data_IF_505824582333
#
_entry.id   IF_505824582333
#
_cell.length_a   1.000
_cell.length_b   1.000
_cell.length_c   1.000
_cell.angle_alpha   90.00
_cell.angle_beta   90.00
_cell.angle_gamma   90.00
#
_symmetry.space_group_name_H-M   'P 1'
#
loop_
_entity.id
_entity.type
_entity.pdbx_description
1 polymer ?
2 polymer ?
3 non-polymer ?
4 non-polymer ?
5 non-polymer ?
6 water ?
#
loop_
_entity_poly.entity_id
_entity_poly.type
_entity_poly.pdbx_seq_one_letter_code
_entity_poly.pdbx_strand_id
1 'polydeoxyribonucleotide' '(DT)(DC)(DT)(EFG)(DG)(DG)(DG)(DT)(DC)(DC)(DT)(DA)(DG)(DG)(DA)(DC)(DC)(DOC)' ?
#
# COMPACT_ATOMS: atom_id res chain seq x y z
N UNK C 26 23.27 -9.50 13.77
CA UNK C 26 22.54 -8.46 12.97
C UNK C 26 21.67 -8.94 11.76
N UNK C 27 21.60 -10.25 11.45
CA UNK C 27 20.74 -10.71 10.30
C UNK C 27 19.24 -10.92 10.56
N UNK C 28 18.41 -10.31 9.74
CA UNK C 28 17.01 -10.28 10.11
C UNK C 28 16.27 -11.30 9.27
N UNK C 29 15.06 -11.63 9.73
CA UNK C 29 14.12 -12.43 8.97
C UNK C 29 12.86 -11.55 8.96
N UNK C 30 12.46 -11.09 7.77
CA UNK C 30 11.39 -10.14 7.60
C UNK C 30 10.36 -10.86 6.76
N UNK C 31 9.08 -10.71 7.13
CA UNK C 31 8.06 -11.22 6.27
C UNK C 31 7.23 -10.04 5.70
N UNK C 32 6.85 -10.12 4.39
CA UNK C 32 5.93 -9.16 3.76
C UNK C 32 4.68 -9.90 3.34
N UNK C 33 3.50 -9.48 3.82
CA UNK C 33 2.25 -10.21 3.48
C UNK C 33 1.47 -9.30 2.53
N UNK C 34 0.85 -9.82 1.46
CA UNK C 34 0.25 -8.91 0.54
C UNK C 34 -1.04 -9.59 0.08
N UNK C 35 -2.20 -9.08 0.48
CA UNK C 35 -3.43 -9.85 0.19
C UNK C 35 -3.76 -9.94 -1.31
N UNK C 36 -4.50 -10.99 -1.68
CA UNK C 36 -4.91 -11.16 -3.10
C UNK C 36 -6.10 -10.19 -3.43
N UNK C 37 -5.94 -9.45 -4.52
CA UNK C 37 -7.00 -8.64 -5.16
C UNK C 37 -7.93 -7.99 -4.12
N UNK C 38 -7.30 -7.30 -3.16
CA UNK C 38 -7.94 -6.97 -1.88
C UNK C 38 -9.37 -6.43 -1.98
N UNK C 39 -9.62 -5.34 -2.71
CA UNK C 39 -11.04 -4.81 -2.70
C UNK C 39 -12.05 -5.86 -3.27
N UNK C 40 -11.60 -6.63 -4.25
CA UNK C 40 -12.47 -7.58 -4.96
C UNK C 40 -12.73 -8.73 -4.04
N UNK C 41 -11.67 -9.07 -3.29
CA UNK C 41 -11.78 -10.09 -2.26
C UNK C 41 -12.80 -9.72 -1.16
N UNK C 42 -12.75 -8.48 -0.70
CA UNK C 42 -13.73 -8.00 0.26
C UNK C 42 -15.17 -8.05 -0.38
N UNK C 43 -15.33 -7.62 -1.63
CA UNK C 43 -16.69 -7.67 -2.25
C UNK C 43 -17.22 -9.12 -2.46
N UNK C 44 -16.33 -10.04 -2.85
CA UNK C 44 -16.65 -11.45 -3.02
C UNK C 44 -17.16 -12.15 -1.78
N UNK C 45 -16.54 -11.86 -0.65
CA UNK C 45 -16.97 -12.29 0.69
C UNK C 45 -18.36 -11.76 1.12
N UNK C 46 -18.61 -10.47 0.93
CA UNK C 46 -19.95 -9.91 1.22
C UNK C 46 -21.05 -10.53 0.38
N UNK C 47 -20.75 -10.77 -0.88
CA UNK C 47 -21.73 -11.21 -1.85
C UNK C 47 -21.15 -12.37 -2.63
N UNK C 48 -21.28 -13.59 -2.07
CA UNK C 48 -20.77 -14.82 -2.68
C UNK C 48 -21.35 -15.08 -4.07
N UNK C 49 -22.50 -14.48 -4.39
CA UNK C 49 -23.06 -14.59 -5.76
C UNK C 49 -21.99 -14.17 -6.78
N UNK C 50 -21.05 -13.32 -6.34
CA UNK C 50 -19.89 -12.92 -7.15
C UNK C 50 -18.65 -13.85 -7.11
N UNK C 51 -18.71 -14.93 -6.32
CA UNK C 51 -17.49 -15.73 -6.12
C UNK C 51 -16.93 -16.32 -7.41
N UNK C 52 -17.79 -16.67 -8.35
CA UNK C 52 -17.27 -17.38 -9.51
C UNK C 52 -17.32 -16.59 -10.80
N UNK C 53 -17.76 -15.35 -10.69
CA UNK C 53 -17.87 -14.47 -11.83
C UNK C 53 -16.64 -13.60 -11.88
N UNK C 54 -16.17 -13.30 -13.09
CA UNK C 54 -15.13 -12.30 -13.28
C UNK C 54 -15.66 -11.00 -12.70
N UNK C 55 -14.88 -10.36 -11.81
CA UNK C 55 -15.37 -9.18 -11.07
C UNK C 55 -14.36 -8.04 -11.02
N UNK C 56 -14.86 -6.80 -11.20
CA UNK C 56 -14.04 -5.59 -11.15
C UNK C 56 -14.62 -4.59 -10.14
N UNK C 57 -13.75 -3.88 -9.43
CA UNK C 57 -14.21 -2.91 -8.41
C UNK C 57 -14.06 -1.52 -9.08
N UNK C 58 -15.14 -0.75 -9.10
CA UNK C 58 -15.15 0.48 -9.87
C UNK C 58 -15.15 1.72 -9.03
N UNK C 59 -14.34 2.68 -9.43
CA UNK C 59 -14.38 3.97 -8.82
C UNK C 59 -14.48 4.94 -9.99
N UNK C 60 -15.59 5.64 -10.11
CA UNK C 60 -15.84 6.54 -11.26
C UNK C 60 -15.64 5.75 -12.58
N UNK C 61 -14.83 6.19 -13.50
CA UNK C 61 -14.69 5.43 -14.72
C UNK C 61 -13.55 4.46 -14.65
N UNK C 62 -13.18 4.04 -13.45
CA UNK C 62 -12.00 3.22 -13.24
C UNK C 62 -12.29 1.85 -12.67
N UNK C 63 -11.62 0.86 -13.24
CA UNK C 63 -11.56 -0.44 -12.64
C UNK C 63 -10.26 -0.50 -11.84
N UNK C 64 -10.39 -0.17 -10.53
CA UNK C 64 -9.21 -0.02 -9.65
C UNK C 64 -8.53 -1.36 -9.50
N UNK C 65 -9.32 -2.41 -9.22
CA UNK C 65 -8.77 -3.77 -9.22
C UNK C 65 -9.83 -4.83 -9.69
N UNK C 66 -9.42 -6.08 -9.88
CA UNK C 66 -10.38 -7.15 -10.24
C UNK C 66 -9.89 -8.48 -9.72
N UNK C 67 -10.79 -9.45 -9.60
CA UNK C 67 -10.37 -10.80 -9.11
C UNK C 67 -9.55 -11.56 -10.18
N UNK C 68 -9.08 -12.74 -9.83
CA UNK C 68 -8.18 -13.52 -10.67
C UNK C 68 -8.99 -14.15 -11.84
N UNK C 69 -10.30 -14.34 -11.69
CA UNK C 69 -11.15 -14.76 -12.85
C UNK C 69 -11.09 -13.68 -13.95
N UNK C 70 -11.17 -12.39 -13.57
CA UNK C 70 -11.06 -11.28 -14.54
C UNK C 70 -9.67 -11.08 -15.10
N UNK C 71 -8.63 -11.36 -14.32
CA UNK C 71 -7.26 -11.14 -14.86
C UNK C 71 -6.94 -12.24 -15.91
N UNK C 72 -7.69 -13.32 -15.86
CA UNK C 72 -7.62 -14.35 -16.92
C UNK C 72 -8.17 -13.78 -18.24
N UNK C 73 -9.39 -13.30 -18.18
CA UNK C 73 -10.02 -12.71 -19.33
C UNK C 73 -9.39 -11.41 -19.78
N UNK C 74 -8.19 -11.10 -19.34
CA UNK C 74 -7.50 -9.93 -19.85
C UNK C 74 -7.58 -8.60 -19.13
N UNK C 75 -8.44 -8.49 -18.13
CA UNK C 75 -8.59 -7.25 -17.32
C UNK C 75 -7.33 -6.94 -16.47
N UNK C 76 -6.84 -5.70 -16.49
CA UNK C 76 -5.70 -5.30 -15.61
C UNK C 76 -6.09 -4.32 -14.46
N UNK C 77 -5.30 -4.26 -13.39
CA UNK C 77 -5.57 -3.28 -12.33
C UNK C 77 -5.44 -1.89 -12.95
N UNK C 78 -6.35 -1.00 -12.61
CA UNK C 78 -6.31 0.38 -13.09
C UNK C 78 -6.51 0.49 -14.60
N UNK C 79 -7.46 -0.26 -15.12
CA UNK C 79 -7.87 -0.18 -16.52
C UNK C 79 -9.20 0.53 -16.52
N UNK C 80 -9.41 1.45 -17.46
CA UNK C 80 -10.69 2.14 -17.45
C UNK C 80 -11.80 1.18 -17.83
N UNK C 81 -13.03 1.49 -17.40
CA UNK C 81 -14.17 0.61 -17.60
C UNK C 81 -14.37 0.14 -19.08
N UNK C 82 -14.13 1.06 -20.03
CA UNK C 82 -14.30 0.77 -21.47
C UNK C 82 -13.36 -0.32 -21.97
N UNK C 83 -12.06 -0.12 -21.77
CA UNK C 83 -11.08 -1.14 -22.15
C UNK C 83 -11.38 -2.50 -21.52
N UNK C 84 -11.90 -2.46 -20.29
CA UNK C 84 -12.16 -3.68 -19.55
C UNK C 84 -13.47 -4.39 -19.92
N UNK C 85 -14.54 -3.64 -20.21
CA UNK C 85 -15.82 -4.23 -20.66
C UNK C 85 -15.67 -4.88 -22.04
N UNK C 86 -14.88 -4.23 -22.91
CA UNK C 86 -14.56 -4.74 -24.24
C UNK C 86 -13.69 -5.98 -24.13
N UNK C 87 -12.63 -5.92 -23.32
CA UNK C 87 -11.80 -7.09 -23.09
C UNK C 87 -12.58 -8.23 -22.40
N UNK C 88 -13.66 -7.90 -21.69
CA UNK C 88 -14.47 -8.91 -20.99
C UNK C 88 -15.94 -8.48 -20.74
N UNK C 89 -16.82 -8.63 -21.77
CA UNK C 89 -18.20 -8.06 -21.80
C UNK C 89 -19.09 -8.37 -20.61
N UNK C 90 -18.93 -9.56 -20.05
CA UNK C 90 -19.71 -10.06 -18.93
C UNK C 90 -19.03 -9.74 -17.55
N UNK C 91 -17.91 -9.03 -17.58
CA UNK C 91 -17.34 -8.46 -16.33
C UNK C 91 -18.43 -7.86 -15.40
N UNK C 92 -18.64 -8.45 -14.24
CA UNK C 92 -19.48 -7.86 -13.23
C UNK C 92 -18.70 -6.69 -12.51
N UNK C 93 -19.36 -5.55 -12.28
CA UNK C 93 -18.78 -4.36 -11.66
C UNK C 93 -19.43 -3.99 -10.33
N UNK C 94 -18.65 -3.73 -9.28
CA UNK C 94 -19.23 -3.22 -8.03
C UNK C 94 -18.50 -1.97 -7.60
N UNK C 95 -19.23 -1.07 -6.96
CA UNK C 95 -18.71 0.24 -6.75
C UNK C 95 -17.81 0.25 -5.51
N UNK C 96 -16.61 0.75 -5.66
CA UNK C 96 -15.71 0.71 -4.53
C UNK C 96 -15.23 2.08 -4.09
N UNK C 97 -16.09 3.12 -4.23
CA UNK C 97 -15.71 4.48 -3.94
C UNK C 97 -15.68 4.81 -2.48
N UNK C 98 -16.53 4.13 -1.71
CA UNK C 98 -16.51 4.18 -0.27
C UNK C 98 -15.60 3.06 0.27
N UNK C 99 -14.55 3.45 0.97
CA UNK C 99 -13.46 2.53 1.33
C UNK C 99 -13.74 1.95 2.68
N UNK C 100 -14.89 2.28 3.29
CA UNK C 100 -15.09 1.98 4.74
C UNK C 100 -14.86 0.48 5.04
N UNK C 101 -15.46 -0.39 4.26
CA UNK C 101 -15.31 -1.84 4.46
C UNK C 101 -13.89 -2.34 4.23
N UNK C 102 -13.24 -1.83 3.20
CA UNK C 102 -11.81 -2.24 2.93
C UNK C 102 -10.93 -1.74 4.09
N UNK C 103 -11.16 -0.50 4.50
CA UNK C 103 -10.49 0.09 5.64
C UNK C 103 -10.60 -0.86 6.83
N UNK C 104 -11.83 -1.17 7.20
CA UNK C 104 -12.07 -2.01 8.42
C UNK C 104 -11.39 -3.36 8.33
N UNK C 105 -11.49 -4.01 7.17
CA UNK C 105 -10.81 -5.28 7.05
C UNK C 105 -9.30 -5.14 7.14
N UNK C 106 -8.76 -4.08 6.53
CA UNK C 106 -7.32 -3.88 6.51
C UNK C 106 -6.76 -3.80 7.96
N UNK C 107 -7.46 -3.12 8.90
CA UNK C 107 -7.04 -3.14 10.32
C UNK C 107 -7.24 -4.47 11.00
N UNK C 108 -8.26 -5.25 10.60
CA UNK C 108 -8.37 -6.58 11.24
C UNK C 108 -7.13 -7.42 10.86
N UNK C 109 -6.66 -7.26 9.64
CA UNK C 109 -5.41 -7.98 9.25
C UNK C 109 -4.20 -7.52 10.06
N UNK C 110 -3.99 -6.22 10.16
CA UNK C 110 -2.80 -5.74 10.84
C UNK C 110 -2.90 -6.22 12.32
N UNK C 111 -4.06 -6.09 12.93
CA UNK C 111 -4.25 -6.48 14.32
C UNK C 111 -3.95 -7.93 14.50
N UNK C 112 -4.41 -8.79 13.57
CA UNK C 112 -4.12 -10.23 13.72
C UNK C 112 -2.59 -10.45 13.60
N UNK C 113 -1.94 -9.76 12.65
CA UNK C 113 -0.49 -10.01 12.52
C UNK C 113 0.24 -9.52 13.78
N UNK C 114 -0.32 -8.52 14.42
CA UNK C 114 0.33 -7.94 15.60
C UNK C 114 0.33 -8.91 16.79
N UNK C 115 -0.57 -9.88 16.78
CA UNK C 115 -0.53 -10.96 17.77
C UNK C 115 0.69 -11.81 17.65
N UNK C 116 1.24 -11.93 16.44
CA UNK C 116 2.48 -12.68 16.26
C UNK C 116 3.66 -11.85 16.76
N UNK C 117 3.82 -10.63 16.26
CA UNK C 117 4.82 -9.72 16.81
C UNK C 117 4.25 -8.34 16.78
N UNK C 118 4.46 -7.58 17.88
CA UNK C 118 3.78 -6.32 18.01
C UNK C 118 4.14 -5.30 16.98
N UNK C 119 5.29 -5.44 16.37
CA UNK C 119 5.80 -4.36 15.56
C UNK C 119 5.45 -4.71 14.17
N UNK C 120 4.35 -4.14 13.68
CA UNK C 120 3.91 -4.45 12.33
C UNK C 120 3.86 -3.16 11.54
N UNK C 121 4.43 -3.16 10.34
CA UNK C 121 4.35 -1.96 9.53
C UNK C 121 3.36 -2.13 8.32
N UNK C 122 2.44 -1.22 8.13
CA UNK C 122 1.45 -1.27 7.06
C UNK C 122 2.00 -0.56 5.85
N UNK C 123 1.64 -1.00 4.66
CA UNK C 123 1.97 -0.22 3.50
C UNK C 123 0.74 -0.27 2.67
N UNK C 124 0.04 0.86 2.59
CA UNK C 124 -1.30 0.82 2.00
C UNK C 124 -2.25 -0.06 2.78
N UNK C 125 -3.36 -0.45 2.13
CA UNK C 125 -4.41 -1.09 2.86
C UNK C 125 -4.21 -2.56 2.91
N UNK C 126 -3.27 -3.12 2.12
CA UNK C 126 -3.25 -4.61 2.08
C UNK C 126 -1.89 -5.25 2.19
N UNK C 127 -0.87 -4.49 2.56
CA UNK C 127 0.48 -5.09 2.79
C UNK C 127 0.88 -4.74 4.23
N UNK C 128 1.57 -5.68 4.89
CA UNK C 128 2.17 -5.51 6.19
C UNK C 128 3.57 -6.13 6.17
N UNK C 129 4.53 -5.54 6.93
CA UNK C 129 5.79 -6.14 7.14
C UNK C 129 5.85 -6.47 8.62
N UNK C 130 6.52 -7.58 8.93
CA UNK C 130 6.71 -8.00 10.32
C UNK C 130 8.15 -8.47 10.42
N UNK C 131 8.83 -8.03 11.46
CA UNK C 131 10.16 -8.49 11.75
C UNK C 131 10.03 -9.74 12.64
N UNK C 132 10.39 -10.88 12.08
CA UNK C 132 10.24 -12.18 12.71
C UNK C 132 11.52 -12.61 13.45
N UNK C 133 12.57 -11.82 13.39
CA UNK C 133 13.89 -12.30 13.88
C UNK C 133 13.80 -12.90 15.29
N UNK C 134 13.15 -12.19 16.18
CA UNK C 134 13.07 -12.59 17.56
C UNK C 134 12.23 -13.82 17.66
N UNK C 135 11.11 -13.84 16.95
CA UNK C 135 10.26 -15.04 17.02
C UNK C 135 11.07 -16.25 16.50
N UNK C 136 11.82 -16.02 15.43
CA UNK C 136 12.62 -17.09 14.86
C UNK C 136 13.66 -17.62 15.84
N UNK C 137 14.44 -16.70 16.41
CA UNK C 137 15.44 -17.03 17.42
C UNK C 137 14.82 -17.77 18.62
N UNK C 138 13.70 -17.29 19.14
CA UNK C 138 13.03 -17.97 20.26
C UNK C 138 12.52 -19.36 19.84
N UNK C 139 12.13 -19.57 18.59
CA UNK C 139 11.76 -20.96 18.20
C UNK C 139 13.01 -21.82 18.01
N UNK C 140 14.11 -21.22 17.55
CA UNK C 140 15.33 -22.04 17.44
C UNK C 140 15.83 -22.47 18.84
N UNK C 141 15.81 -21.55 19.82
CA UNK C 141 16.18 -21.81 21.20
C UNK C 141 15.48 -23.03 21.73
N UNK C 142 14.32 -23.38 21.16
CA UNK C 142 13.55 -24.51 21.69
C UNK C 142 13.77 -25.87 21.05
N UNK C 143 14.50 -25.93 19.92
CA UNK C 143 14.73 -27.22 19.24
C UNK C 143 15.94 -27.96 19.82
N UNK C 144 15.74 -29.24 20.15
CA UNK C 144 16.80 -30.16 20.62
C UNK C 144 17.80 -30.49 19.50
N UNK C 145 19.00 -30.90 19.89
CA UNK C 145 20.13 -31.07 18.96
C UNK C 145 19.77 -31.79 17.65
N UNK C 146 19.01 -32.87 17.74
CA UNK C 146 18.70 -33.71 16.56
C UNK C 146 17.28 -33.53 15.99
N UNK C 147 16.74 -32.31 16.03
CA UNK C 147 15.53 -31.97 15.24
C UNK C 147 15.74 -30.68 14.44
N UNK C 148 16.97 -30.19 14.48
CA UNK C 148 17.39 -29.09 13.63
C UNK C 148 17.44 -29.55 12.16
N UNK C 149 17.68 -30.84 11.96
CA UNK C 149 17.84 -31.40 10.62
C UNK C 149 16.50 -31.79 10.00
N UNK C 150 15.44 -31.72 10.80
CA UNK C 150 14.10 -31.97 10.30
C UNK C 150 13.42 -30.64 9.85
N UNK C 151 14.06 -29.48 10.06
CA UNK C 151 13.47 -28.19 9.66
C UNK C 151 13.14 -28.18 8.17
N UNK C 152 11.91 -27.83 7.82
CA UNK C 152 11.59 -27.79 6.37
C UNK C 152 10.94 -26.49 6.00
N UNK C 153 10.98 -26.20 4.71
CA UNK C 153 10.33 -25.03 4.16
C UNK C 153 8.81 -25.19 4.06
N UNK C 154 8.09 -24.09 4.25
CA UNK C 154 6.69 -24.00 3.82
C UNK C 154 6.60 -23.18 2.59
N UNK C 155 6.01 -23.73 1.54
CA UNK C 155 5.83 -22.98 0.27
C UNK C 155 7.10 -22.98 -0.57
N UNK C 156 7.17 -22.07 -1.51
CA UNK C 156 8.19 -22.05 -2.51
C UNK C 156 9.55 -21.53 -2.05
N UNK C 157 10.62 -22.02 -2.65
CA UNK C 157 11.97 -21.42 -2.40
C UNK C 157 12.32 -20.71 -3.68
N UNK C 158 12.62 -19.41 -3.59
CA UNK C 158 12.84 -18.58 -4.81
C UNK C 158 14.00 -19.25 -5.61
N UNK C 159 13.77 -19.29 -6.91
CA UNK C 159 14.66 -19.77 -7.97
C UNK C 159 14.98 -21.22 -7.71
N UNK C 160 14.10 -21.91 -6.97
CA UNK C 160 14.30 -23.28 -6.69
C UNK C 160 15.67 -23.59 -6.05
N UNK C 161 16.18 -22.70 -5.25
CA UNK C 161 17.52 -22.87 -4.77
C UNK C 161 17.58 -23.99 -3.76
N UNK C 162 18.67 -24.79 -3.80
CA UNK C 162 18.93 -25.85 -2.83
C UNK C 162 19.09 -25.36 -1.39
N UNK C 163 18.49 -26.05 -0.44
CA UNK C 163 18.66 -25.67 0.96
C UNK C 163 19.90 -26.31 1.57
N UNK C 164 20.56 -25.59 2.47
CA UNK C 164 21.71 -26.17 3.15
C UNK C 164 21.40 -26.13 4.62
N UNK C 165 20.99 -27.27 5.18
CA UNK C 165 20.56 -27.30 6.60
C UNK C 165 21.65 -26.96 7.58
N UNK C 166 22.92 -26.92 7.18
CA UNK C 166 23.98 -26.50 8.09
C UNK C 166 24.24 -25.02 7.98
N UNK C 167 23.51 -24.33 7.12
CA UNK C 167 23.72 -22.88 7.04
C UNK C 167 22.70 -22.21 7.96
N UNK C 168 23.15 -21.59 9.02
CA UNK C 168 22.20 -21.07 10.00
C UNK C 168 21.25 -19.98 9.42
N UNK C 169 21.71 -19.28 8.39
CA UNK C 169 20.90 -18.27 7.67
C UNK C 169 19.80 -18.99 6.93
N UNK C 170 20.08 -20.12 6.26
CA UNK C 170 19.00 -20.91 5.63
C UNK C 170 18.07 -21.41 6.68
N UNK C 171 18.64 -21.90 7.79
CA UNK C 171 17.72 -22.38 8.85
C UNK C 171 16.72 -21.29 9.33
N UNK C 172 17.23 -20.06 9.54
CA UNK C 172 16.39 -19.06 10.20
C UNK C 172 15.31 -18.63 9.21
N UNK C 173 15.67 -18.52 7.92
CA UNK C 173 14.70 -18.23 6.81
C UNK C 173 13.63 -19.30 6.66
N UNK C 174 13.96 -20.59 6.87
CA UNK C 174 12.92 -21.61 6.74
C UNK C 174 11.94 -21.52 7.89
N UNK C 175 12.43 -21.27 9.10
CA UNK C 175 11.54 -21.05 10.27
C UNK C 175 10.67 -19.81 9.98
N UNK C 176 11.29 -18.74 9.43
CA UNK C 176 10.53 -17.58 8.91
C UNK C 176 9.43 -18.02 7.98
N UNK C 177 9.72 -18.90 7.01
CA UNK C 177 8.64 -19.38 6.11
C UNK C 177 7.57 -20.14 6.86
N UNK C 178 7.95 -20.86 7.92
CA UNK C 178 6.89 -21.56 8.68
C UNK C 178 6.01 -20.58 9.40
N UNK C 179 6.61 -19.58 10.00
CA UNK C 179 5.79 -18.56 10.66
C UNK C 179 4.82 -17.88 9.69
N UNK C 180 5.31 -17.54 8.50
CA UNK C 180 4.49 -16.91 7.42
C UNK C 180 3.27 -17.72 7.01
N UNK C 181 3.46 -19.02 6.85
CA UNK C 181 2.38 -19.95 6.60
C UNK C 181 1.35 -20.00 7.78
N UNK C 182 1.82 -19.92 9.05
CA UNK C 182 0.89 -19.76 10.20
C UNK C 182 0.05 -18.47 10.12
N UNK C 183 0.71 -17.39 9.74
CA UNK C 183 0.04 -16.11 9.54
C UNK C 183 -0.95 -16.17 8.40
N UNK C 184 -0.62 -16.82 7.32
CA UNK C 184 -1.57 -16.94 6.26
C UNK C 184 -2.73 -17.84 6.62
N UNK C 185 -2.46 -18.93 7.28
CA UNK C 185 -3.53 -19.85 7.73
C UNK C 185 -4.48 -19.16 8.73
N UNK C 186 -3.93 -18.35 9.65
CA UNK C 186 -4.75 -17.61 10.62
C UNK C 186 -5.60 -16.53 9.92
N UNK C 187 -5.00 -15.77 8.99
CA UNK C 187 -5.80 -14.81 8.20
C UNK C 187 -6.95 -15.51 7.50
N UNK C 188 -6.71 -16.72 7.00
CA UNK C 188 -7.79 -17.37 6.25
C UNK C 188 -8.88 -17.85 7.26
N UNK C 189 -8.43 -18.56 8.30
CA UNK C 189 -9.27 -19.20 9.30
C UNK C 189 -10.01 -18.15 10.10
N UNK C 190 -9.38 -17.01 10.38
CA UNK C 190 -10.05 -16.00 11.20
C UNK C 190 -10.76 -14.92 10.47
N UNK C 191 -10.27 -14.54 9.28
CA UNK C 191 -10.85 -13.36 8.59
C UNK C 191 -11.37 -13.74 7.20
N UNK C 192 -11.16 -14.98 6.76
CA UNK C 192 -11.69 -15.40 5.46
C UNK C 192 -10.82 -14.93 4.29
N UNK C 193 -9.61 -14.44 4.56
CA UNK C 193 -8.86 -13.73 3.50
C UNK C 193 -7.67 -14.55 3.05
N UNK C 194 -7.38 -14.56 1.75
CA UNK C 194 -6.17 -15.24 1.28
C UNK C 194 -5.15 -14.16 0.80
N UNK C 195 -3.85 -14.45 0.89
CA UNK C 195 -2.87 -13.55 0.35
C UNK C 195 -1.52 -14.24 0.19
N UNK C 196 -0.51 -13.46 -0.24
CA UNK C 196 0.84 -14.03 -0.49
C UNK C 196 1.76 -13.54 0.61
N UNK C 197 2.87 -14.24 0.82
CA UNK C 197 3.85 -13.79 1.75
C UNK C 197 5.23 -13.99 1.11
N UNK C 198 6.19 -13.14 1.50
CA UNK C 198 7.60 -13.25 1.05
C UNK C 198 8.43 -13.19 2.26
N UNK C 199 9.36 -14.12 2.40
CA UNK C 199 10.26 -14.08 3.53
C UNK C 199 11.72 -13.89 2.98
N UNK C 200 12.43 -12.94 3.57
CA UNK C 200 13.79 -12.54 3.14
C UNK C 200 14.49 -11.77 4.27
N UNK C 201 15.73 -11.37 4.01
CA UNK C 201 16.56 -10.77 5.05
C UNK C 201 16.32 -9.29 5.23
N UNK C 202 15.57 -8.66 4.34
CA UNK C 202 15.23 -7.24 4.56
C UNK C 202 13.87 -6.90 3.90
N UNK C 203 13.35 -5.69 4.14
CA UNK C 203 11.99 -5.36 3.60
C UNK C 203 11.89 -5.30 2.08
N UNK C 204 12.89 -4.72 1.43
CA UNK C 204 12.88 -4.60 -0.02
C UNK C 204 12.79 -6.04 -0.63
N UNK C 205 13.59 -6.94 -0.12
CA UNK C 205 13.70 -8.27 -0.69
C UNK C 205 12.42 -9.12 -0.34
N UNK C 206 11.92 -8.99 0.90
CA UNK C 206 10.67 -9.63 1.26
C UNK C 206 9.53 -9.16 0.35
N UNK C 207 9.48 -7.88 0.07
CA UNK C 207 8.40 -7.38 -0.76
C UNK C 207 8.57 -7.75 -2.26
N UNK C 208 9.79 -7.84 -2.73
CA UNK C 208 10.01 -8.32 -4.12
C UNK C 208 9.73 -9.78 -4.19
N UNK C 209 10.10 -10.56 -3.18
CA UNK C 209 9.93 -12.00 -3.38
C UNK C 209 8.46 -12.46 -3.18
N UNK C 210 7.66 -11.66 -2.47
CA UNK C 210 6.30 -12.04 -2.12
C UNK C 210 5.40 -12.12 -3.31
N UNK C 211 5.74 -11.35 -4.34
CA UNK C 211 5.01 -11.42 -5.60
C UNK C 211 5.43 -12.52 -6.58
N UNK C 212 6.45 -13.33 -6.29
CA UNK C 212 6.95 -14.25 -7.31
C UNK C 212 5.89 -15.33 -7.68
N UNK C 213 5.18 -15.88 -6.66
CA UNK C 213 4.10 -16.89 -6.90
C UNK C 213 2.78 -16.33 -6.36
N UNK C 214 1.82 -16.09 -7.24
CA UNK C 214 0.51 -15.55 -6.82
C UNK C 214 -0.60 -16.16 -7.70
N UNK C 215 -1.86 -16.17 -7.25
CA UNK C 215 -2.35 -15.66 -5.90
C UNK C 215 -2.12 -16.68 -4.80
N UNK C 216 -2.32 -16.27 -3.54
CA UNK C 216 -2.38 -17.20 -2.42
C UNK C 216 -1.23 -18.21 -2.33
N UNK C 217 0.00 -17.73 -2.37
CA UNK C 217 1.16 -18.59 -2.26
C UNK C 217 2.24 -17.85 -1.51
N UNK C 218 3.34 -18.51 -1.18
CA UNK C 218 4.43 -17.81 -0.45
C UNK C 218 5.77 -18.31 -0.91
N UNK C 219 6.79 -17.44 -0.79
CA UNK C 219 8.12 -17.72 -1.35
C UNK C 219 9.14 -17.23 -0.35
N UNK C 220 10.21 -18.00 -0.24
CA UNK C 220 11.30 -17.54 0.62
C UNK C 220 12.54 -17.33 -0.22
N UNK C 221 13.28 -16.29 0.10
CA UNK C 221 14.49 -15.94 -0.63
C UNK C 221 15.73 -16.30 0.20
N UNK C 222 16.52 -17.27 -0.25
CA UNK C 222 17.83 -17.58 0.34
C UNK C 222 18.90 -16.59 -0.16
N UNK C 223 19.88 -16.27 0.71
CA UNK C 223 20.74 -15.15 0.36
C UNK C 223 21.44 -15.32 -0.99
N UNK C 224 21.76 -16.53 -1.39
CA UNK C 224 22.54 -16.72 -2.65
C UNK C 224 21.75 -16.30 -3.91
N UNK C 225 20.42 -16.21 -3.79
CA UNK C 225 19.64 -15.92 -4.98
C UNK C 225 19.26 -14.43 -5.06
N UNK C 226 19.75 -13.66 -4.10
CA UNK C 226 19.44 -12.21 -4.09
C UNK C 226 19.74 -11.50 -5.42
N UNK C 227 20.92 -11.74 -5.96
CA UNK C 227 21.24 -11.05 -7.20
C UNK C 227 20.26 -11.52 -8.31
N UNK C 228 19.90 -12.77 -8.28
CA UNK C 228 19.01 -13.28 -9.26
C UNK C 228 17.67 -12.54 -9.16
N UNK C 229 17.16 -12.37 -7.96
CA UNK C 229 15.81 -11.73 -7.81
C UNK C 229 15.88 -10.25 -8.28
N UNK C 230 16.97 -9.57 -7.92
CA UNK C 230 17.12 -8.16 -8.28
C UNK C 230 17.27 -7.99 -9.80
N UNK C 231 18.05 -8.82 -10.42
CA UNK C 231 18.20 -8.77 -11.84
C UNK C 231 17.03 -9.33 -12.61
N UNK C 232 16.09 -10.01 -11.97
CA UNK C 232 14.85 -10.43 -12.72
C UNK C 232 13.92 -9.23 -13.09
N UNK C 233 14.06 -8.11 -12.42
CA UNK C 233 13.19 -6.96 -12.71
C UNK C 233 13.51 -6.44 -14.11
N UNK C 234 12.50 -6.03 -14.89
CA UNK C 234 12.82 -5.48 -16.23
C UNK C 234 12.79 -4.01 -16.35
N UNK C 235 12.25 -3.33 -15.35
CA UNK C 235 12.16 -1.88 -15.36
C UNK C 235 12.55 -1.32 -14.02
N UNK C 236 13.26 -0.22 -14.05
CA UNK C 236 13.85 0.34 -12.86
C UNK C 236 12.76 0.85 -11.90
N UNK C 237 11.57 1.18 -12.44
CA UNK C 237 10.45 1.65 -11.61
C UNK C 237 9.91 0.49 -10.79
N UNK C 238 10.34 -0.75 -11.10
CA UNK C 238 9.86 -1.92 -10.28
C UNK C 238 10.46 -1.96 -8.89
N UNK C 239 11.52 -1.20 -8.68
CA UNK C 239 12.08 -1.10 -7.36
C UNK C 239 11.21 -0.16 -6.49
N UNK C 240 10.74 -0.66 -5.36
CA UNK C 240 9.98 0.13 -4.38
C UNK C 240 10.84 1.30 -3.93
N UNK C 241 10.37 2.51 -4.23
CA UNK C 241 11.08 3.72 -3.89
C UNK C 241 11.51 4.48 -5.12
N UNK C 242 11.51 3.83 -6.30
CA UNK C 242 11.71 4.59 -7.53
C UNK C 242 10.36 4.74 -8.19
N UNK C 243 9.86 5.99 -8.23
CA UNK C 243 8.53 6.24 -8.76
C UNK C 243 8.56 6.85 -10.16
N UNK C 244 7.40 7.33 -10.60
CA UNK C 244 7.20 7.99 -11.92
C UNK C 244 8.20 9.08 -12.16
N UNK C 245 8.45 9.92 -11.18
CA UNK C 245 9.33 11.02 -11.44
C UNK C 245 10.76 10.58 -11.57
N UNK C 246 11.24 9.81 -10.59
CA UNK C 246 12.65 9.42 -10.55
C UNK C 246 13.02 8.55 -11.73
N UNK C 247 12.11 7.67 -12.12
CA UNK C 247 12.33 6.76 -13.20
C UNK C 247 12.50 7.54 -14.49
N UNK C 248 11.57 8.45 -14.77
CA UNK C 248 11.73 9.37 -15.93
C UNK C 248 13.10 10.04 -15.92
N UNK C 249 13.56 10.60 -14.78
CA UNK C 249 14.94 11.16 -14.74
C UNK C 249 16.06 10.10 -15.01
N UNK C 250 15.88 8.88 -14.50
CA UNK C 250 16.91 7.87 -14.79
C UNK C 250 16.87 7.55 -16.29
N UNK C 251 15.65 7.43 -16.84
CA UNK C 251 15.48 7.06 -18.27
C UNK C 251 16.25 8.06 -19.12
N UNK C 252 16.10 9.33 -18.76
CA UNK C 252 16.73 10.41 -19.51
C UNK C 252 18.25 10.37 -19.37
N UNK C 253 18.79 9.86 -18.25
CA UNK C 253 20.25 9.59 -18.11
C UNK C 253 20.77 8.29 -18.78
N UNK C 254 19.95 7.66 -19.60
CA UNK C 254 20.25 6.33 -20.15
C UNK C 254 20.31 5.17 -19.13
N UNK C 255 19.76 5.36 -17.94
CA UNK C 255 19.67 4.26 -16.98
C UNK C 255 18.36 3.47 -17.03
N UNK C 256 18.45 2.22 -17.45
CA UNK C 256 17.29 1.44 -17.76
C UNK C 256 17.20 0.11 -17.06
N UNK C 257 18.32 -0.56 -16.79
CA UNK C 257 18.20 -1.86 -16.09
C UNK C 257 18.63 -1.69 -14.65
N UNK C 258 18.42 -2.72 -13.81
CA UNK C 258 18.89 -2.62 -12.42
C UNK C 258 20.43 -2.50 -12.45
N UNK C 259 21.05 -3.28 -13.34
CA UNK C 259 22.48 -3.24 -13.50
C UNK C 259 23.01 -1.87 -13.95
N UNK C 260 22.30 -1.17 -14.85
CA UNK C 260 22.71 0.21 -15.23
C UNK C 260 22.71 1.08 -13.99
N UNK C 261 21.72 0.91 -13.10
CA UNK C 261 21.70 1.78 -11.91
C UNK C 261 22.87 1.40 -10.96
N UNK C 262 23.09 0.10 -10.79
CA UNK C 262 24.08 -0.40 -9.90
C UNK C 262 25.44 0.14 -10.29
N UNK C 263 25.68 0.31 -11.61
CA UNK C 263 27.05 0.59 -12.08
C UNK C 263 27.25 2.07 -12.45
N UNK C 264 26.21 2.89 -12.28
CA UNK C 264 26.27 4.25 -12.77
C UNK C 264 27.02 5.14 -11.76
N UNK C 265 27.60 6.25 -12.21
CA UNK C 265 28.50 7.06 -11.40
C UNK C 265 27.78 7.66 -10.18
N UNK C 266 28.20 7.24 -8.96
CA UNK C 266 27.55 7.77 -7.73
C UNK C 266 27.53 9.31 -7.75
N UNK C 267 28.68 9.90 -8.06
CA UNK C 267 28.83 11.36 -8.13
C UNK C 267 27.82 11.97 -9.09
N UNK C 268 27.73 11.43 -10.30
CA UNK C 268 26.85 12.03 -11.32
C UNK C 268 25.37 11.89 -10.92
N UNK C 269 25.05 10.69 -10.40
CA UNK C 269 23.73 10.36 -9.92
C UNK C 269 23.33 11.42 -8.86
N UNK C 270 24.11 11.51 -7.77
CA UNK C 270 23.87 12.58 -6.73
C UNK C 270 23.63 13.96 -7.33
N UNK C 271 24.47 14.38 -8.30
CA UNK C 271 24.31 15.68 -8.95
C UNK C 271 22.97 15.77 -9.65
N UNK C 272 22.45 14.66 -10.15
CA UNK C 272 21.20 14.73 -10.89
C UNK C 272 19.95 14.41 -10.04
N UNK C 273 20.14 14.01 -8.78
CA UNK C 273 19.02 13.60 -7.91
C UNK C 273 19.20 13.84 -6.38
N UNK C 274 20.34 14.37 -5.96
CA UNK C 274 20.52 14.77 -4.55
C UNK C 274 21.17 13.63 -3.82
N UNK C 275 22.00 13.94 -2.85
CA UNK C 275 22.67 12.86 -2.12
C UNK C 275 21.65 11.85 -1.59
N UNK C 276 20.46 12.36 -1.26
CA UNK C 276 19.53 11.52 -0.58
C UNK C 276 18.89 10.42 -1.50
N UNK C 277 18.18 10.85 -2.51
CA UNK C 277 17.48 10.00 -3.47
C UNK C 277 18.53 9.11 -4.18
N UNK C 278 19.57 9.77 -4.69
CA UNK C 278 20.70 9.08 -5.32
C UNK C 278 21.30 7.95 -4.47
N UNK C 279 21.56 8.21 -3.21
CA UNK C 279 22.24 7.21 -2.44
C UNK C 279 21.29 6.09 -1.94
N UNK C 280 20.03 6.38 -1.80
CA UNK C 280 19.20 5.32 -1.29
C UNK C 280 18.80 4.40 -2.43
N UNK C 281 18.49 4.96 -3.59
CA UNK C 281 18.15 4.11 -4.71
C UNK C 281 19.31 3.27 -5.20
N UNK C 282 20.53 3.75 -5.12
CA UNK C 282 21.63 2.97 -5.67
C UNK C 282 21.83 1.82 -4.73
N UNK C 283 21.64 2.09 -3.45
CA UNK C 283 21.63 1.01 -2.46
C UNK C 283 20.57 -0.07 -2.69
N UNK C 284 19.33 0.38 -2.92
CA UNK C 284 18.23 -0.52 -3.31
C UNK C 284 18.54 -1.33 -4.56
N UNK C 285 19.26 -0.72 -5.54
CA UNK C 285 19.56 -1.43 -6.78
C UNK C 285 20.44 -2.63 -6.52
N UNK C 286 21.15 -2.65 -5.40
CA UNK C 286 21.92 -3.89 -5.12
C UNK C 286 21.12 -4.89 -4.26
N UNK C 287 19.89 -4.59 -3.89
CA UNK C 287 19.20 -5.48 -2.94
C UNK C 287 19.40 -5.18 -1.45
N UNK C 288 20.03 -4.03 -1.13
CA UNK C 288 20.39 -3.65 0.24
C UNK C 288 19.43 -2.70 0.74
N UNK C 289 18.91 -2.97 1.93
CA UNK C 289 17.95 -2.07 2.54
C UNK C 289 17.99 -2.36 4.04
N UNK C 290 18.50 -1.39 4.79
CA UNK C 290 18.65 -1.56 6.16
C UNK C 290 17.52 -0.95 6.98
N UNK C 291 16.48 -0.44 6.34
CA UNK C 291 15.46 0.28 7.15
C UNK C 291 14.75 -0.67 8.09
N UNK C 292 14.48 -0.23 9.31
CA UNK C 292 13.81 -1.12 10.27
C UNK C 292 12.31 -1.24 9.95
N UNK C 293 11.71 -2.33 10.37
CA UNK C 293 10.23 -2.46 10.25
C UNK C 293 9.72 -1.56 11.37
N UNK C 294 8.84 -0.65 11.07
CA UNK C 294 8.41 0.19 12.20
C UNK C 294 6.95 0.02 12.48
N UNK C 295 6.59 0.29 13.71
CA UNK C 295 5.28 0.02 14.21
C UNK C 295 4.36 1.09 13.64
N UNK C 296 3.45 0.74 12.77
CA UNK C 296 2.52 1.80 12.23
C UNK C 296 1.55 2.35 13.27
N UNK C 297 0.92 1.45 14.03
CA UNK C 297 -0.06 1.91 15.09
C UNK C 297 -1.26 2.56 14.43
N UNK C 298 -1.89 3.50 15.14
CA UNK C 298 -3.05 4.17 14.57
C UNK C 298 -2.62 5.17 13.49
N UNK C 299 -3.58 5.57 12.67
CA UNK C 299 -3.32 6.36 11.47
C UNK C 299 -2.92 7.74 11.93
N UNK C 300 -2.12 8.43 11.08
CA UNK C 300 -1.58 9.78 11.30
C UNK C 300 -2.52 10.88 10.73
N UNK C 301 -3.39 10.49 9.80
CA UNK C 301 -4.35 11.37 9.13
C UNK C 301 -5.59 10.56 8.77
N UNK C 302 -6.70 11.26 8.56
CA UNK C 302 -7.99 10.68 8.17
C UNK C 302 -8.43 11.62 7.03
N UNK C 303 -8.64 11.12 5.82
CA UNK C 303 -9.15 11.99 4.73
C UNK C 303 -10.25 11.34 3.90
N UNK C 304 -11.04 12.20 3.23
CA UNK C 304 -11.98 11.75 2.18
C UNK C 304 -11.94 12.70 1.01
N UNK C 305 -12.15 12.14 -0.17
CA UNK C 305 -12.20 12.89 -1.40
C UNK C 305 -13.41 12.56 -2.27
N UNK C 306 -13.74 13.46 -3.16
CA UNK C 306 -14.62 13.18 -4.25
C UNK C 306 -14.10 13.84 -5.47
N UNK C 307 -14.14 13.06 -6.51
CA UNK C 307 -13.72 13.36 -7.85
C UNK C 307 -15.01 13.67 -8.64
N UNK C 308 -14.88 14.50 -9.65
CA UNK C 308 -15.99 14.81 -10.50
C UNK C 308 -15.52 15.60 -11.69
N UNK C 309 -16.32 15.59 -12.75
CA UNK C 309 -16.04 16.37 -13.94
C UNK C 309 -16.75 17.71 -13.81
N UNK C 310 -15.97 18.78 -13.72
CA UNK C 310 -16.49 20.13 -13.53
C UNK C 310 -17.77 20.33 -12.73
N UNK C 311 -18.16 19.38 -11.91
CA UNK C 311 -19.45 19.41 -11.21
C UNK C 311 -19.53 20.68 -10.41
N UNK C 312 -18.38 21.01 -9.81
CA UNK C 312 -18.36 22.17 -8.99
C UNK C 312 -17.92 23.38 -9.72
N UNK C 313 -18.85 24.32 -9.74
CA UNK C 313 -18.54 25.73 -9.94
C UNK C 313 -19.77 26.55 -9.55
N UNK C 314 -19.81 27.12 -8.36
CA UNK C 314 -18.96 26.78 -7.24
C UNK C 314 -19.95 26.62 -6.07
N UNK C 315 -19.84 27.50 -5.07
CA UNK C 315 -20.41 27.30 -3.71
C UNK C 315 -21.71 26.45 -3.60
N UNK C 316 -21.64 25.20 -4.05
CA UNK C 316 -22.50 24.11 -3.60
C UNK C 316 -21.49 23.08 -3.08
N UNK C 317 -20.23 23.27 -3.50
CA UNK C 317 -19.10 22.79 -2.73
C UNK C 317 -19.45 22.70 -1.24
N UNK C 318 -20.22 23.68 -0.73
CA UNK C 318 -20.71 23.63 0.67
C UNK C 318 -21.39 22.27 1.00
N UNK C 319 -22.26 21.83 0.04
CA UNK C 319 -22.90 20.50 0.12
C UNK C 319 -21.81 19.44 0.14
N UNK C 320 -20.97 19.49 -0.89
CA UNK C 320 -19.93 18.51 -1.14
C UNK C 320 -19.01 18.35 0.09
N UNK C 321 -18.43 19.50 0.49
CA UNK C 321 -17.61 19.68 1.68
C UNK C 321 -18.32 19.26 2.97
N UNK C 322 -19.62 19.54 3.07
CA UNK C 322 -20.42 19.05 4.20
C UNK C 322 -20.54 17.53 4.27
N UNK C 323 -20.75 16.88 3.14
CA UNK C 323 -20.81 15.42 3.17
C UNK C 323 -19.48 14.76 3.59
N UNK C 324 -18.38 15.22 3.01
CA UNK C 324 -17.02 14.68 3.35
C UNK C 324 -16.86 14.83 4.83
N UNK C 325 -17.19 16.04 5.28
CA UNK C 325 -16.99 16.42 6.65
C UNK C 325 -17.79 15.52 7.62
N UNK C 326 -19.03 15.21 7.23
CA UNK C 326 -19.95 14.38 8.04
C UNK C 326 -19.38 12.96 8.28
N UNK C 327 -18.91 12.35 7.21
CA UNK C 327 -18.26 11.05 7.33
C UNK C 327 -16.95 11.18 8.09
N UNK C 328 -16.18 12.21 7.79
CA UNK C 328 -14.90 12.33 8.48
C UNK C 328 -15.10 12.52 9.96
N UNK C 329 -16.17 13.23 10.34
CA UNK C 329 -16.47 13.54 11.74
C UNK C 329 -16.79 12.29 12.49
N UNK C 330 -17.53 11.39 11.86
CA UNK C 330 -17.76 10.06 12.44
C UNK C 330 -16.50 9.20 12.66
N UNK C 331 -15.59 9.23 11.70
CA UNK C 331 -14.37 8.44 11.79
C UNK C 331 -13.52 8.88 12.97
N UNK C 332 -13.16 10.16 12.96
CA UNK C 332 -12.38 10.75 14.02
C UNK C 332 -13.08 10.59 15.38
N UNK C 333 -14.40 10.73 15.38
CA UNK C 333 -15.17 10.43 16.57
C UNK C 333 -14.86 9.00 17.00
N UNK C 334 -15.27 8.04 16.17
CA UNK C 334 -14.91 6.61 16.34
C UNK C 334 -13.47 6.35 16.76
N UNK C 335 -12.52 7.18 16.31
CA UNK C 335 -11.09 6.92 16.63
C UNK C 335 -10.82 7.14 18.11
N UNK C 336 -11.25 8.30 18.62
CA UNK C 336 -11.17 8.57 20.05
C UNK C 336 -9.96 9.37 20.52
N UNK C 337 -8.95 9.49 19.67
CA UNK C 337 -7.98 10.56 19.80
C UNK C 337 -8.70 11.65 19.03
N UNK C 338 -8.29 12.89 19.19
CA UNK C 338 -8.96 13.99 18.48
C UNK C 338 -7.91 14.71 17.66
N UNK C 339 -8.33 15.24 16.47
CA UNK C 339 -7.43 15.96 15.55
C UNK C 339 -7.29 17.42 15.90
N UNK C 340 -6.15 17.99 15.55
CA UNK C 340 -5.86 19.37 15.81
C UNK C 340 -5.52 20.20 14.59
N UNK C 341 -5.51 19.62 13.40
CA UNK C 341 -5.39 20.44 12.16
C UNK C 341 -6.42 19.94 11.14
N UNK C 342 -6.98 20.84 10.34
CA UNK C 342 -7.90 20.44 9.28
C UNK C 342 -7.33 21.03 8.01
N UNK C 343 -7.51 20.33 6.89
CA UNK C 343 -6.99 20.84 5.65
C UNK C 343 -8.00 20.58 4.55
N UNK C 344 -7.96 21.43 3.52
CA UNK C 344 -8.91 21.34 2.41
C UNK C 344 -8.07 21.26 1.19
N UNK C 345 -8.32 20.28 0.31
CA UNK C 345 -7.51 20.09 -0.90
C UNK C 345 -8.44 20.32 -2.10
N UNK C 346 -7.96 21.01 -3.13
CA UNK C 346 -8.80 21.11 -4.35
C UNK C 346 -7.92 20.79 -5.55
N UNK C 347 -8.55 20.62 -6.72
CA UNK C 347 -7.84 20.49 -8.00
C UNK C 347 -8.60 21.25 -9.10
N UNK C 348 -7.88 21.99 -9.95
CA UNK C 348 -8.49 22.87 -10.97
C UNK C 348 -8.37 22.30 -12.40
N UNK C 349 -9.34 22.60 -13.30
CA UNK C 349 -9.47 21.94 -14.64
C UNK C 349 -8.51 22.35 -15.76
N UNK C 350 -8.08 21.40 -16.58
CA UNK C 350 -7.10 21.62 -17.66
C UNK C 350 -5.68 21.87 -17.14
N UNK C 351 -4.63 21.51 -17.88
CA UNK C 351 -4.70 20.86 -19.20
C UNK C 351 -3.55 19.84 -19.35
N UNK C 352 -2.73 19.94 -20.41
CA UNK C 352 -1.59 19.02 -20.56
C UNK C 352 -0.43 19.20 -19.56
N UNK C 353 -0.42 20.33 -18.84
CA UNK C 353 0.62 20.61 -17.87
C UNK C 353 0.36 19.90 -16.54
N UNK C 354 1.09 20.30 -15.51
CA UNK C 354 0.94 19.70 -14.19
C UNK C 354 -0.35 20.17 -13.52
N UNK C 355 -1.30 19.25 -13.35
CA UNK C 355 -2.57 19.56 -12.72
C UNK C 355 -2.52 19.34 -11.21
N UNK C 356 -1.39 19.71 -10.60
CA UNK C 356 -1.21 19.54 -9.16
C UNK C 356 -2.36 20.07 -8.32
N UNK C 357 -2.56 19.42 -7.18
CA UNK C 357 -3.52 19.88 -6.21
C UNK C 357 -3.02 21.13 -5.45
N UNK C 358 -3.94 21.88 -4.85
CA UNK C 358 -3.57 22.93 -3.87
C UNK C 358 -4.41 22.72 -2.64
N UNK C 359 -3.91 23.17 -1.49
CA UNK C 359 -4.60 23.10 -0.24
C UNK C 359 -4.27 24.28 0.67
N UNK C 360 -5.09 24.37 1.71
CA UNK C 360 -4.98 25.29 2.82
C UNK C 360 -5.34 24.50 4.04
N UNK C 361 -4.57 24.68 5.12
CA UNK C 361 -4.92 24.08 6.40
C UNK C 361 -4.93 25.23 7.43
N UNK C 362 -5.36 24.92 8.65
CA UNK C 362 -5.41 25.87 9.74
C UNK C 362 -5.71 25.00 10.96
N UNK C 363 -5.35 25.43 12.20
CA UNK C 363 -5.71 24.57 13.35
C UNK C 363 -7.21 24.59 13.59
N UNK C 364 -7.72 23.57 14.26
CA UNK C 364 -9.11 23.48 14.61
C UNK C 364 -9.21 24.22 15.97
N UNK C 365 -10.17 25.18 16.14
CA UNK C 365 -10.29 25.90 17.43
C UNK C 365 -10.43 24.92 18.59
N UNK C 366 -9.73 25.17 19.70
CA UNK C 366 -9.80 24.28 20.88
C UNK C 366 -11.25 24.03 21.35
N UNK C 367 -12.07 25.05 21.32
CA UNK C 367 -13.45 24.81 21.68
C UNK C 367 -14.12 23.81 20.75
N UNK C 368 -13.79 23.83 19.46
CA UNK C 368 -14.41 22.90 18.55
C UNK C 368 -13.89 21.47 18.70
N UNK C 369 -12.73 21.32 19.30
CA UNK C 369 -12.13 20.04 19.50
C UNK C 369 -13.02 19.29 20.50
N UNK C 370 -14.25 18.97 20.12
CA UNK C 370 -15.21 18.38 21.07
C UNK C 370 -16.28 17.46 20.52
N UNK C 371 -16.02 16.15 20.56
CA UNK C 371 -16.92 15.16 19.97
C UNK C 371 -17.34 14.09 20.98
N UNK C 378 -23.96 22.26 15.03
CA UNK C 378 -23.19 21.70 16.13
C UNK C 378 -21.98 20.94 15.59
N UNK C 379 -20.78 21.43 15.91
CA UNK C 379 -19.51 20.91 15.32
C UNK C 379 -19.51 21.12 13.79
N UNK C 380 -20.53 20.57 13.12
CA UNK C 380 -20.69 20.75 11.68
C UNK C 380 -20.58 22.19 11.21
N UNK C 381 -21.39 23.09 11.81
CA UNK C 381 -21.51 24.50 11.38
C UNK C 381 -20.22 25.30 11.48
N UNK C 382 -19.53 25.24 12.65
CA UNK C 382 -18.30 26.00 12.69
C UNK C 382 -17.24 25.25 11.83
N UNK C 383 -17.35 23.92 11.73
CA UNK C 383 -16.32 23.15 10.92
C UNK C 383 -16.44 23.54 9.47
N UNK C 384 -17.70 23.66 9.01
CA UNK C 384 -17.98 24.12 7.65
C UNK C 384 -17.58 25.57 7.38
N UNK C 385 -17.83 26.46 8.34
CA UNK C 385 -17.43 27.86 8.16
C UNK C 385 -15.92 27.97 7.89
N UNK C 386 -15.15 27.29 8.75
CA UNK C 386 -13.69 27.13 8.57
C UNK C 386 -13.40 26.63 7.15
N UNK C 387 -14.02 25.51 6.78
CA UNK C 387 -13.64 24.95 5.47
C UNK C 387 -13.97 25.93 4.33
N UNK C 388 -15.15 26.53 4.43
CA UNK C 388 -15.56 27.50 3.42
C UNK C 388 -14.63 28.70 3.27
N UNK C 389 -14.14 29.21 4.40
CA UNK C 389 -13.10 30.22 4.38
C UNK C 389 -11.83 29.71 3.64
N UNK C 390 -11.39 28.50 3.99
CA UNK C 390 -10.22 27.94 3.30
C UNK C 390 -10.53 27.85 1.82
N UNK C 391 -11.77 27.45 1.51
CA UNK C 391 -12.23 27.37 0.13
C UNK C 391 -12.04 28.70 -0.63
N UNK C 392 -12.55 29.78 -0.05
CA UNK C 392 -12.51 31.06 -0.77
C UNK C 392 -11.09 31.57 -0.86
N UNK C 393 -10.30 31.30 0.17
CA UNK C 393 -8.92 31.70 0.11
C UNK C 393 -8.31 31.19 -1.17
N UNK C 394 -8.63 29.93 -1.52
CA UNK C 394 -8.06 29.35 -2.74
C UNK C 394 -8.78 29.74 -4.01
N UNK C 395 -10.10 29.66 -4.02
CA UNK C 395 -10.87 29.95 -5.24
C UNK C 395 -11.38 31.39 -5.17
N UNK C 396 -11.16 32.17 -6.25
CA UNK C 396 -11.85 33.43 -6.49
C UNK C 396 -13.31 33.15 -6.93
N UNK C 397 -14.24 33.28 -5.98
CA UNK C 397 -15.67 33.11 -6.24
C UNK C 397 -16.29 34.15 -7.24
N UNK C 398 -15.58 35.24 -7.52
CA UNK C 398 -16.05 36.35 -8.39
C UNK C 398 -15.91 36.10 -9.89
N UNK C 399 -15.13 35.09 -10.24
CA UNK C 399 -15.02 34.65 -11.62
C UNK C 399 -15.59 33.21 -11.65
N UNK C 400 -15.62 32.58 -12.81
CA UNK C 400 -16.05 31.17 -12.89
C UNK C 400 -15.05 30.21 -12.23
N UNK C 401 -15.52 29.32 -11.38
CA UNK C 401 -14.65 28.33 -10.72
C UNK C 401 -14.13 27.34 -11.75
N UNK C 402 -13.47 26.27 -11.32
CA UNK C 402 -12.96 25.29 -12.32
C UNK C 402 -12.53 23.93 -11.77
N UNK C 403 -13.41 23.26 -11.02
CA UNK C 403 -12.96 22.18 -10.09
C UNK C 403 -13.34 20.74 -10.40
N UNK C 404 -12.32 19.87 -10.31
CA UNK C 404 -12.46 18.44 -10.50
C UNK C 404 -12.27 17.55 -9.24
N UNK C 405 -11.95 18.17 -8.08
CA UNK C 405 -11.72 17.41 -6.80
C UNK C 405 -11.88 18.26 -5.54
N UNK C 406 -12.67 17.76 -4.61
CA UNK C 406 -12.66 18.30 -3.27
C UNK C 406 -12.26 17.21 -2.29
N UNK C 407 -11.39 17.56 -1.34
CA UNK C 407 -10.88 16.65 -0.33
C UNK C 407 -10.71 17.37 1.03
N UNK C 408 -11.07 16.68 2.11
CA UNK C 408 -10.83 17.15 3.45
C UNK C 408 -10.00 16.17 4.26
N UNK C 409 -9.03 16.71 5.02
CA UNK C 409 -8.13 15.86 5.82
C UNK C 409 -8.13 16.30 7.26
N UNK C 410 -8.24 15.36 8.22
CA UNK C 410 -8.02 15.69 9.64
C UNK C 410 -6.69 15.08 10.02
N UNK C 411 -5.80 15.83 10.63
CA UNK C 411 -4.50 15.29 11.02
C UNK C 411 -3.97 15.99 12.29
N UNK C 412 -2.71 15.73 12.65
CA UNK C 412 -2.09 16.22 13.87
C UNK C 412 -2.98 15.75 15.02
N UNK C 413 -3.18 14.42 15.07
CA UNK C 413 -3.95 13.71 16.11
C UNK C 413 -3.15 13.67 17.43
N UNK C 414 -3.88 13.66 18.55
CA UNK C 414 -3.31 13.99 19.87
C UNK C 414 -4.27 13.61 20.99
#
# INVERSE_FOLDING_TARGET
MELADVGAAASSQGVHDQVLPTPNASSRVIVHVDLDCFYAQVEMISNPELKDKPLGVQQKYLVVTCNYEARKLGVKKLMNVRDAKEKCPQLVLVNGEDLTRYREMSYKVTELLEEFSPVVERLGFDENFVDLTEMVEKRLQQLQSDELSAVTVSGHVYNNQSINLLDVLHIRLLVGSQIAAEMREAMYNQLGLTGCAGVASNKLLAKLVSGVFKPNQQTVLLPESCQHLIHSLNHIKEIPGIGYKTAKCLEALGINSVRDLQTFSPKILEKELGISVAQRIQKLSFGEDNSPVILSGPPQSFSEEDSFKKCSSEVEAKNKIEELLASLLNRVCQDGRKPHTVRLIIRRYSSEKHYGRESRQCPIPSHVIQKLGTGNYDVMTPMVDILMKLFRNMVNVKMPFHLTLLSVCFCNLKALNTAK
#
